data_IF_294448540713
#
_entry.id   IF_294448540713
#
_cell.length_a   1.000
_cell.length_b   1.000
_cell.length_c   1.000
_cell.angle_alpha   90.00
_cell.angle_beta   90.00
_cell.angle_gamma   90.00
#
_symmetry.space_group_name_H-M   'P 1'
#
loop_
_entity.id
_entity.type
_entity.pdbx_description
1 polymer ?
#
# COMPACT_ATOMS: atom_id res chain seq x y z
N UNK A 1 24.55 -19.42 -15.64
CA UNK A 1 24.57 -18.15 -16.24
C UNK A 1 22.95 -17.88 -16.18
N UNK A 2 21.84 -18.89 -16.25
CA UNK A 2 20.32 -18.14 -16.77
C UNK A 2 19.95 -18.47 -15.10
N UNK A 3 20.18 -18.68 -14.05
CA UNK A 3 20.01 -18.71 -12.92
C UNK A 3 20.20 -17.78 -12.33
N UNK A 4 21.00 -16.51 -12.07
CA UNK A 4 21.81 -15.68 -11.43
C UNK A 4 20.36 -13.97 -12.05
N UNK A 5 20.20 -14.11 -13.02
CA UNK A 5 19.48 -13.73 -13.97
C UNK A 5 18.35 -13.66 -13.47
N UNK A 6 17.49 -14.92 -13.44
CA UNK A 6 15.93 -15.58 -13.23
C UNK A 6 15.89 -14.70 -11.81
N UNK A 7 16.89 -14.86 -10.83
CA UNK A 7 16.67 -14.30 -9.40
C UNK A 7 16.72 -12.93 -9.50
N UNK A 8 17.68 -11.80 -10.18
CA UNK A 8 17.44 -10.15 -10.05
C UNK A 8 16.26 -10.07 -10.79
N UNK A 9 15.67 -11.21 -11.39
CA UNK A 9 14.32 -10.27 -12.12
C UNK A 9 13.00 -10.74 -11.10
N UNK A 10 13.74 -12.13 -10.30
CA UNK A 10 12.43 -11.54 -9.41
C UNK A 10 12.85 -10.90 -8.18
N UNK A 11 13.89 -10.57 -7.41
CA UNK A 11 13.81 -9.67 -6.96
C UNK A 11 13.49 -8.01 -7.36
N UNK A 12 13.57 -7.86 -8.70
CA UNK A 12 12.95 -6.94 -9.34
C UNK A 12 11.46 -6.11 -9.70
N UNK A 13 10.49 -7.89 -9.57
CA UNK A 13 9.80 -7.75 -9.19
C UNK A 13 9.24 -7.27 -7.60
N UNK A 14 9.83 -8.05 -7.27
CA UNK A 14 9.06 -7.52 -5.46
C UNK A 14 9.68 -5.82 -5.59
N UNK A 15 10.75 -5.58 -5.78
CA UNK A 15 11.20 -3.96 -5.80
C UNK A 15 9.75 -3.22 -6.52
N UNK A 16 9.68 -3.46 -7.52
CA UNK A 16 8.75 -2.94 -8.32
C UNK A 16 7.53 -2.82 -7.35
N UNK A 17 7.12 -3.72 -6.94
CA UNK A 17 6.05 -3.89 -6.07
C UNK A 17 5.66 -3.29 -5.09
N UNK A 18 7.25 -3.30 -3.92
CA UNK A 18 7.00 -3.03 -2.52
C UNK A 18 8.25 -1.91 -2.19
N UNK A 19 9.31 -1.03 -3.46
CA UNK A 19 10.05 -0.72 -3.19
C UNK A 19 11.22 -1.25 -2.37
N UNK A 20 12.40 -0.23 -2.80
CA UNK A 20 13.74 -1.00 -2.49
C UNK A 20 13.80 -1.15 -0.62
N UNK A 21 13.27 -0.40 0.10
CA UNK A 21 13.17 -0.19 1.27
C UNK A 21 12.97 -1.18 1.89
N UNK A 22 11.89 -1.90 1.10
CA UNK A 22 10.91 -3.50 1.58
C UNK A 22 12.24 -4.29 2.03
N UNK A 23 13.28 -4.37 1.50
CA UNK A 23 14.66 -5.46 1.43
C UNK A 23 15.30 -5.40 2.59
N UNK A 24 15.31 -4.54 3.36
CA UNK A 24 16.29 -4.01 4.44
C UNK A 24 14.79 -3.59 5.50
N UNK A 25 13.75 -3.53 5.56
CA UNK A 25 12.68 -3.55 6.49
C UNK A 25 12.42 -5.12 6.65
N UNK A 26 11.77 -6.25 5.56
CA UNK A 26 11.57 -6.80 5.60
C UNK A 26 12.31 -8.38 4.99
N UNK A 27 13.42 -8.27 5.41
CA UNK A 27 14.46 -9.37 4.80
C UNK A 27 13.90 -10.73 4.84
N UNK A 28 13.14 -11.42 5.96
CA UNK A 28 12.78 -12.43 6.14
C UNK A 28 11.94 -12.51 5.17
N UNK A 29 10.70 -11.83 5.05
CA UNK A 29 9.45 -12.10 4.22
C UNK A 29 10.03 -11.95 2.87
N UNK A 30 10.92 -11.07 2.47
CA UNK A 30 11.53 -11.64 1.22
C UNK A 30 11.71 -12.85 0.76
N UNK A 31 12.40 -13.67 1.68
CA UNK A 31 13.06 -15.29 2.19
C UNK A 31 11.93 -15.73 1.84
N UNK A 32 10.80 -15.86 2.67
CA UNK A 32 9.88 -16.38 2.36
C UNK A 32 9.16 -16.87 0.90
N UNK A 33 9.01 -15.45 0.23
CA UNK A 33 8.43 -15.05 -1.00
C UNK A 33 9.70 -16.09 -2.17
N UNK A 34 10.89 -15.89 -1.37
CA UNK A 34 12.04 -16.66 -2.56
C UNK A 34 11.87 -18.22 -2.20
N UNK A 35 11.39 -18.99 -1.06
CA UNK A 35 10.94 -20.43 -0.88
C UNK A 35 9.88 -20.63 -1.53
N UNK A 36 8.99 -19.58 -1.57
CA UNK A 36 7.59 -20.33 -2.30
C UNK A 36 8.18 -20.27 -3.87
N UNK A 37 9.06 -20.18 -4.46
CA UNK A 37 9.71 -20.49 -5.52
C UNK A 37 9.73 -22.27 -5.63
N UNK A 38 9.33 -22.80 -6.62
CA UNK A 38 10.10 -24.01 -6.83
C UNK A 38 11.39 -24.56 -7.80
N UNK A 39 11.82 -23.44 -7.79
CA UNK A 39 13.31 -23.05 -8.65
C UNK A 39 14.56 -22.28 -8.16
N UNK A 40 13.97 -21.41 -6.60
CA UNK A 40 15.14 -20.89 -5.93
C UNK A 40 15.76 -22.03 -5.35
N UNK A 41 16.75 -22.45 -5.43
CA UNK A 41 17.57 -22.88 -4.02
C UNK A 41 17.22 -22.34 -2.86
N UNK A 42 17.20 -23.41 -1.69
CA UNK A 42 16.85 -22.91 -0.14
C UNK A 42 18.25 -22.55 -0.19
N UNK A 43 19.12 -23.05 0.02
CA UNK A 43 20.73 -22.61 0.30
C UNK A 43 20.93 -20.91 -0.53
N UNK A 44 20.41 -20.54 -1.53
CA UNK A 44 20.47 -19.44 -2.06
C UNK A 44 19.70 -18.21 -1.61
N UNK A 45 18.39 -18.89 -1.45
CA UNK A 45 17.63 -17.86 -1.03
C UNK A 45 17.82 -17.51 0.55
N UNK A 46 18.97 -18.68 1.53
CA UNK A 46 19.79 -18.17 3.01
C UNK A 46 20.60 -17.40 2.42
N UNK A 47 21.35 -17.05 1.78
CA UNK A 47 22.61 -16.67 1.49
C UNK A 47 22.14 -15.02 1.13
N UNK A 48 21.07 -14.94 0.29
CA UNK A 48 20.89 -13.36 0.06
C UNK A 48 19.86 -13.28 1.25
N UNK A 49 19.03 -13.80 1.95
CA UNK A 49 18.75 -13.33 3.51
C UNK A 49 19.91 -12.71 4.13
N UNK A 50 20.93 -13.47 4.36
CA UNK A 50 22.09 -13.03 5.26
C UNK A 50 22.42 -11.58 4.52
N UNK A 51 22.59 -11.58 3.31
CA UNK A 51 23.22 -10.51 2.74
C UNK A 51 22.19 -8.95 3.35
N UNK A 52 20.84 -9.02 2.96
CA UNK A 52 19.76 -8.66 3.24
C UNK A 52 19.70 -8.46 4.73
N UNK A 53 19.88 -8.69 5.54
CA UNK A 53 20.56 -8.63 6.88
C UNK A 53 21.88 -7.83 7.78
N UNK A 54 22.50 -8.13 6.61
CA UNK A 54 23.29 -7.16 6.45
C UNK A 54 23.62 -5.63 6.20
N UNK A 55 22.29 -5.65 5.33
CA UNK A 55 22.03 -4.05 4.64
C UNK A 55 23.35 -3.90 3.30
N UNK A 56 23.67 -5.13 2.77
CA UNK A 56 24.52 -5.12 1.58
C UNK A 56 24.10 -3.87 0.35
N UNK A 57 23.09 -4.15 0.20
CA UNK A 57 22.36 -3.47 -0.86
C UNK A 57 22.12 -2.13 -0.41
N UNK A 58 22.34 -1.81 0.58
CA UNK A 58 22.20 -0.23 1.14
C UNK A 58 23.75 0.50 1.14
N UNK A 59 24.38 -0.39 1.81
CA UNK A 59 25.99 -0.47 1.52
C UNK A 59 26.58 -0.45 -0.03
N UNK A 60 26.10 -1.01 -1.08
CA UNK A 60 26.55 -0.83 -2.58
C UNK A 60 26.37 0.41 -2.91
N UNK A 61 25.20 1.31 -2.66
CA UNK A 61 25.40 2.58 -3.46
C UNK A 61 26.67 3.45 -2.91
N UNK A 62 27.02 3.44 -2.12
CA UNK A 62 28.15 3.62 -0.59
C UNK A 62 30.07 3.50 -1.52
N UNK A 63 29.43 2.10 -2.38
CA UNK A 63 30.54 1.75 -3.18
C UNK A 63 30.40 1.85 -4.57
N UNK A 64 29.97 2.47 -5.32
CA UNK A 64 29.36 3.04 -6.75
C UNK A 64 28.92 1.50 -7.15
N UNK A 65 28.24 0.68 -6.46
CA UNK A 65 27.69 -0.32 -7.05
C UNK A 65 29.02 -1.24 -7.64
N UNK A 66 30.75 -1.18 -7.13
CA UNK A 66 31.12 -2.06 -8.02
C UNK A 66 31.62 -3.56 -7.06
N UNK A 67 31.16 -4.47 -8.18
CA UNK A 67 31.03 -5.86 -7.95
C UNK A 67 32.23 -6.41 -6.75
N UNK A 68 32.98 -6.28 -7.44
CA UNK A 68 34.61 -6.54 -6.62
C UNK A 68 33.96 -5.93 -5.03
N UNK A 69 34.29 -4.81 -4.86
CA UNK A 69 34.00 -4.40 -3.72
C UNK A 69 32.62 -4.82 -2.62
N UNK A 70 31.75 -5.06 -3.51
CA UNK A 70 30.03 -5.37 -2.58
C UNK A 70 30.67 -7.29 -2.61
N UNK A 71 31.58 -7.85 -3.57
CA UNK A 71 32.09 -9.12 -2.80
C UNK A 71 32.88 -9.34 -2.34
N UNK A 72 33.81 -8.46 -1.61
CA UNK A 72 34.89 -8.04 -0.41
C UNK A 72 34.25 -8.04 0.87
N UNK A 73 33.09 -6.81 0.83
CA UNK A 73 32.03 -6.90 1.58
C UNK A 73 31.33 -7.61 2.42
N UNK A 74 30.62 -8.34 1.37
CA UNK A 74 29.93 -9.81 1.30
C UNK A 74 30.85 -10.70 2.64
N UNK A 75 32.17 -10.79 2.59
CA UNK A 75 32.98 -11.67 2.48
C UNK A 75 32.67 -11.43 4.35
N UNK A 76 33.51 -9.98 4.42
CA UNK A 76 33.35 -9.19 5.28
C UNK A 76 32.35 -9.60 6.50
N UNK A 77 31.35 -9.27 6.31
CA UNK A 77 30.09 -8.43 6.64
C UNK A 77 28.85 -9.89 6.84
N UNK A 78 29.14 -10.97 5.80
CA UNK A 78 28.12 -11.86 5.94
C UNK A 78 28.87 -13.36 6.70
N UNK A 79 30.43 -13.24 6.65
CA UNK A 79 31.27 -14.25 6.64
C UNK A 79 30.78 -15.27 5.89
N UNK A 80 30.85 -15.16 4.47
CA UNK A 80 30.48 -15.71 3.17
C UNK A 80 31.84 -15.73 2.38
N UNK A 81 31.88 -17.53 2.42
CA UNK A 81 33.50 -17.96 1.50
C UNK A 81 33.68 -16.82 0.11
N UNK A 82 34.44 -16.81 -0.68
CA UNK A 82 34.83 -15.81 -1.51
C UNK A 82 33.43 -16.45 -3.21
N UNK A 83 34.03 -17.54 -3.11
CA UNK A 83 33.17 -18.33 -4.17
C UNK A 83 31.12 -18.01 -4.08
N UNK A 84 31.00 -18.56 -2.84
CA UNK A 84 29.41 -17.71 -2.58
C UNK A 84 28.89 -16.07 -2.36
N UNK A 85 30.23 -15.50 -2.14
CA UNK A 85 30.26 -13.85 -2.14
C UNK A 85 30.19 -13.36 -3.83
N UNK A 86 30.82 -13.92 -4.59
CA UNK A 86 30.98 -14.26 -6.00
C UNK A 86 29.56 -14.19 -6.77
N UNK A 87 29.25 -15.11 -6.28
CA UNK A 87 27.77 -15.64 -6.78
C UNK A 87 26.63 -14.54 -6.43
N UNK A 88 27.12 -14.16 -5.18
CA UNK A 88 25.63 -13.17 -4.62
C UNK A 88 25.71 -11.43 -5.49
N UNK A 89 26.89 -11.77 -5.22
CA UNK A 89 27.49 -10.72 -5.57
C UNK A 89 27.23 -10.25 -7.58
N UNK A 90 27.15 -11.27 -8.21
CA UNK A 90 27.07 -11.43 -9.40
C UNK A 90 25.26 -11.11 -9.65
N UNK A 91 24.66 -11.95 -8.67
CA UNK A 91 23.00 -11.56 -8.92
C UNK A 91 22.65 -9.85 -8.37
N UNK A 92 23.25 -9.34 -7.48
CA UNK A 92 23.50 -8.00 -7.27
C UNK A 92 23.44 -6.80 -8.12
N UNK A 93 24.76 -7.35 -9.17
CA UNK A 93 25.33 -6.18 -10.25
C UNK A 93 24.23 -6.49 -11.22
N UNK A 94 23.21 -7.50 -11.44
CA UNK A 94 22.28 -7.59 -12.37
C UNK A 94 21.17 -6.83 -12.20
N UNK A 95 20.81 -7.08 -10.92
CA UNK A 95 19.35 -6.40 -9.95
C UNK A 95 19.60 -5.40 -9.59
N UNK A 96 20.55 -4.31 -8.77
CA UNK A 96 20.80 -3.16 -9.16
C UNK A 96 21.75 -2.36 -10.43
N UNK A 97 21.17 -2.99 -11.37
CA UNK A 97 22.22 -2.51 -12.76
C UNK A 97 21.70 -0.69 -13.14
N UNK A 98 22.74 -0.04 -13.93
CA UNK A 98 22.23 1.00 -14.37
C UNK A 98 21.20 1.07 -15.00
N UNK A 99 20.87 -0.25 -15.97
CA UNK A 99 19.62 0.42 -16.51
C UNK A 99 18.13 0.45 -15.72
N UNK A 100 18.63 -1.23 -14.40
CA UNK A 100 17.71 -1.54 -13.58
C UNK A 100 16.98 0.54 -12.92
N UNK A 101 18.19 0.76 -11.94
CA UNK A 101 18.53 2.29 -11.40
C UNK A 101 17.73 3.11 -12.23
N UNK A 102 17.89 3.55 -13.57
CA UNK A 102 17.56 4.22 -14.34
C UNK A 102 16.12 4.06 -14.84
N UNK A 103 15.51 3.02 -14.75
CA UNK A 103 14.75 2.69 -14.82
C UNK A 103 13.25 2.96 -13.80
N UNK A 104 13.82 2.98 -12.15
CA UNK A 104 13.80 3.12 -11.25
C UNK A 104 13.61 4.01 -10.83
N UNK A 105 14.13 5.62 -11.27
CA UNK A 105 14.17 6.87 -11.56
C UNK A 105 13.17 7.45 -12.33
N UNK A 106 13.31 6.65 -13.06
CA UNK A 106 11.79 7.29 -14.43
C UNK A 106 10.34 6.76 -13.86
N UNK A 107 10.42 5.65 -13.10
CA UNK A 107 9.01 5.34 -12.56
C UNK A 107 8.89 6.26 -11.17
N UNK A 108 9.95 6.87 -10.13
CA UNK A 108 9.42 7.78 -9.46
C UNK A 108 8.55 9.02 -9.62
N UNK A 109 7.58 8.56 -8.52
CA UNK A 109 5.94 9.25 -8.37
C UNK A 109 5.05 9.31 -9.62
N UNK A 110 5.36 8.09 -10.50
CA UNK A 110 4.62 8.00 -11.73
C UNK A 110 3.17 7.09 -11.26
N UNK A 111 2.77 6.83 -10.05
CA UNK A 111 1.81 6.16 -9.56
C UNK A 111 1.37 7.71 -8.83
N UNK A 112 2.23 8.89 -8.04
CA UNK A 112 1.21 9.81 -7.74
C UNK A 112 0.25 10.45 -9.10
N UNK A 113 1.27 10.81 -10.06
CA UNK A 113 1.06 11.56 -11.12
C UNK A 113 -0.13 11.24 -11.76
N UNK A 114 -0.08 9.73 -12.30
CA UNK A 114 -1.07 9.04 -12.55
C UNK A 114 -2.53 9.25 -11.77
N UNK A 115 -2.58 8.93 -10.06
CA UNK A 115 -3.85 9.27 -9.65
C UNK A 115 -4.05 10.89 -9.57
N UNK A 116 -2.84 11.78 -9.75
CA UNK A 116 -3.43 13.23 -9.88
C UNK A 116 -4.17 13.58 -11.12
N UNK A 117 -3.65 13.06 -12.13
CA UNK A 117 -4.46 13.22 -13.80
C UNK A 117 -6.42 12.30 -13.80
N UNK A 118 -6.70 11.89 -13.01
CA UNK A 118 -7.59 10.92 -13.23
C UNK A 118 -8.82 11.15 -12.25
N UNK A 119 -9.95 10.88 -12.66
CA UNK A 119 -10.85 10.70 -11.57
C UNK A 119 -10.87 9.27 -11.14
N UNK A 120 -11.62 9.60 -10.06
CA UNK A 120 -11.76 7.79 -9.68
C UNK A 120 -13.00 7.81 -8.37
N UNK A 121 -13.88 5.95 -8.99
CA UNK A 121 -14.77 5.88 -8.57
C UNK A 121 -14.78 5.31 -7.14
N UNK A 122 -15.53 5.16 -6.15
CA UNK A 122 -15.57 4.05 -5.00
C UNK A 122 -16.47 3.86 -4.70
N UNK A 123 -17.46 2.59 -4.39
CA UNK A 123 -18.09 1.85 -3.77
C UNK A 123 -18.02 1.87 -2.08
N UNK A 124 -19.06 2.17 -1.70
CA UNK A 124 -18.78 2.11 -0.16
C UNK A 124 -20.35 1.67 0.47
N UNK A 125 -20.44 0.19 1.33
CA UNK A 125 -21.63 -0.06 1.79
C UNK A 125 -20.88 -0.59 3.39
N UNK A 126 -22.20 0.40 4.27
CA UNK A 126 -22.13 -0.06 5.79
C UNK A 126 -23.12 -0.34 6.43
N UNK A 127 -23.19 -1.28 7.17
CA UNK A 127 -24.22 -1.43 7.97
C UNK A 127 -24.07 -1.24 9.10
N UNK A 128 -25.66 -1.21 10.33
CA UNK A 128 -25.25 -0.89 12.20
C UNK A 128 -26.32 -1.49 12.14
N UNK A 129 -26.17 -1.67 13.96
CA UNK A 129 -27.68 -2.16 14.12
C UNK A 129 -27.81 -1.33 15.62
N UNK A 130 -28.43 -0.52 15.50
CA UNK A 130 -29.18 -0.16 16.45
C UNK A 130 -29.89 -0.72 17.62
N UNK A 131 -30.14 -1.17 19.17
CA UNK A 131 -30.77 -1.94 19.92
C UNK A 131 -31.31 -0.91 21.23
N UNK A 132 -32.79 -1.26 21.11
CA UNK A 132 -33.08 -1.23 22.51
C UNK A 132 -33.78 -2.75 23.17
N UNK A 133 -33.73 -2.18 24.34
CA UNK A 133 -34.50 -3.28 25.52
C UNK A 133 -35.19 -4.53 24.75
N UNK A 134 -36.03 -4.66 23.74
CA UNK A 134 -36.51 -5.34 23.17
C UNK A 134 -36.58 -5.66 21.82
N UNK A 135 -36.01 -4.58 21.08
CA UNK A 135 -36.03 -4.86 19.69
C UNK A 135 -34.77 -4.06 19.44
N UNK A 136 -34.18 -4.54 18.18
CA UNK A 136 -33.22 -4.32 17.29
C UNK A 136 -33.79 -3.96 15.83
N UNK A 137 -32.79 -2.87 15.21
CA UNK A 137 -33.08 -2.37 13.90
C UNK A 137 -32.00 -2.06 13.30
N UNK A 138 -31.80 -2.73 11.94
CA UNK A 138 -30.43 -2.48 10.91
C UNK A 138 -30.80 -1.61 10.34
N UNK A 139 -29.75 -0.48 10.19
CA UNK A 139 -29.40 0.29 9.23
C UNK A 139 -27.95 0.27 8.60
N UNK A 140 -28.26 -0.14 7.25
CA UNK A 140 -27.59 0.00 6.13
C UNK A 140 -27.45 1.49 5.04
N UNK A 141 -26.14 1.59 4.78
CA UNK A 141 -26.07 2.62 3.58
C UNK A 141 -25.50 1.44 2.59
N UNK A 142 -25.92 2.47 0.78
CA UNK A 142 -25.14 2.23 0.15
C UNK A 142 -24.87 3.41 -0.48
N UNK A 143 -23.37 3.59 -0.80
CA UNK A 143 -22.88 5.14 -1.63
C UNK A 143 -22.02 4.55 -2.79
N UNK A 144 -22.34 5.58 -3.80
CA UNK A 144 -21.13 5.61 -4.92
C UNK A 144 -20.72 7.19 -4.54
N UNK A 145 -18.90 7.36 -4.69
CA UNK A 145 -18.27 8.57 -4.72
C UNK A 145 -17.77 8.59 -5.76
N UNK A 146 -17.58 9.33 -6.73
CA UNK A 146 -16.63 10.03 -7.52
C UNK A 146 -16.21 11.51 -7.16
N UNK A 147 -14.82 11.37 -7.18
CA UNK A 147 -13.79 12.88 -6.77
C UNK A 147 -12.39 12.83 -8.38
N UNK A 148 -12.23 13.56 -8.19
CA UNK A 148 -10.65 14.07 -8.73
C UNK A 148 -9.51 14.49 -7.31
N UNK A 149 -8.74 14.75 -8.12
CA UNK A 149 -7.42 15.57 -7.27
C UNK A 149 -7.85 16.84 -7.71
N UNK A 150 -7.93 17.82 -6.35
CA UNK A 150 -7.96 19.25 -6.34
C UNK A 150 -6.55 20.48 -6.35
N UNK A 151 -5.90 19.59 -5.14
CA UNK A 151 -4.82 20.10 -4.84
C UNK A 151 -3.50 19.08 -4.44
N UNK A 152 -2.81 18.55 -5.67
CA UNK A 152 -1.52 17.86 -5.60
C UNK A 152 -0.93 17.22 -4.98
N UNK A 153 -0.27 19.25 -4.49
CA UNK A 153 0.93 19.37 -2.67
C UNK A 153 -0.26 18.84 -2.06
N UNK A 154 -1.34 19.01 -1.36
CA UNK A 154 -2.16 17.91 -0.12
C UNK A 154 -1.83 16.39 -0.51
N UNK A 155 -2.62 16.13 -1.45
CA UNK A 155 -1.80 14.26 -2.11
C UNK A 155 -0.76 14.28 -1.61
N UNK A 156 0.45 14.85 -1.86
CA UNK A 156 1.60 14.30 -1.80
C UNK A 156 2.42 14.47 -0.24
N UNK A 157 1.37 15.56 1.10
CA UNK A 157 2.28 15.64 2.04
C UNK A 157 1.43 14.59 2.21
N UNK A 158 0.11 13.99 1.86
CA UNK A 158 -0.40 13.03 3.28
C UNK A 158 0.11 11.89 2.68
N UNK A 159 0.39 11.67 1.83
CA UNK A 159 1.51 10.03 1.20
C UNK A 159 2.51 10.40 1.16
N UNK A 160 3.43 11.51 2.01
CA UNK A 160 4.73 11.19 1.69
C UNK A 160 5.21 10.27 2.16
N UNK A 161 4.96 9.68 3.72
CA UNK A 161 5.53 8.63 4.27
C UNK A 161 5.25 7.23 3.54
N UNK A 162 4.53 6.92 2.73
CA UNK A 162 4.02 5.71 1.43
C UNK A 162 5.03 5.81 0.60
N UNK A 163 5.45 7.09 -0.06
CA UNK A 163 6.15 7.60 -1.37
C UNK A 163 7.47 7.24 -0.45
N UNK A 164 8.29 7.67 0.83
CA UNK A 164 8.99 7.40 1.45
C UNK A 164 9.34 6.13 1.24
N UNK A 165 9.02 5.40 1.48
CA UNK A 165 8.79 3.74 1.29
C UNK A 165 8.53 2.80 0.23
N UNK A 166 7.88 2.92 -0.60
CA UNK A 166 7.72 3.00 -1.96
C UNK A 166 7.39 3.81 -3.29
N UNK A 167 8.48 4.88 -2.98
CA UNK A 167 8.10 5.54 -4.51
C UNK A 167 7.78 5.21 -5.57
N UNK A 168 7.31 4.21 -5.52
CA UNK A 168 7.11 3.57 -7.50
C UNK A 168 5.44 2.99 -6.68
N UNK A 169 4.64 3.64 -5.57
CA UNK A 169 2.82 3.15 -5.00
C UNK A 169 2.78 3.64 -6.83
N UNK A 170 1.25 2.14 -6.64
CA UNK A 170 0.36 2.42 -8.01
C UNK A 170 -0.32 3.44 -7.68
N UNK A 171 -1.41 4.35 -8.78
CA UNK A 171 -2.39 5.18 -8.71
C UNK A 171 -3.37 4.14 -7.93
N UNK A 172 -3.70 3.01 -7.61
CA UNK A 172 -4.47 2.19 -7.67
C UNK A 172 -3.84 2.01 -6.30
N UNK A 173 -2.72 1.55 -5.64
CA UNK A 173 -2.67 1.73 -4.11
C UNK A 173 -3.27 2.66 -3.21
N UNK A 174 -2.42 4.25 -3.91
CA UNK A 174 -2.97 5.14 -3.33
C UNK A 174 -4.76 5.55 -3.37
N UNK A 175 -5.40 5.14 -4.43
CA UNK A 175 -6.83 4.56 -4.08
C UNK A 175 -7.09 4.25 -2.92
N UNK A 176 -6.50 2.85 -3.05
CA UNK A 176 -6.84 2.20 -1.83
C UNK A 176 -6.88 2.90 -0.42
N UNK A 177 -5.95 3.82 -0.41
CA UNK A 177 -5.58 4.04 0.73
C UNK A 177 -6.58 5.26 1.45
N UNK A 178 -6.93 6.15 0.51
CA UNK A 178 -8.09 7.10 0.39
C UNK A 178 -9.59 6.61 0.48
N UNK A 179 -9.42 5.09 -0.25
CA UNK A 179 -11.10 4.26 0.23
C UNK A 179 -10.96 4.18 1.52
N UNK A 180 -10.05 3.72 2.32
CA UNK A 180 -9.67 3.36 3.75
C UNK A 180 -10.13 3.90 4.72
N UNK A 181 -9.60 5.56 4.43
CA UNK A 181 -9.61 6.62 5.08
C UNK A 181 -11.22 7.44 5.37
N UNK A 182 -11.68 7.73 3.83
CA UNK A 182 -13.56 7.79 3.43
C UNK A 182 -13.83 6.87 4.38
N UNK A 183 -13.76 5.62 4.17
CA UNK A 183 -14.75 4.38 4.87
C UNK A 183 -14.67 4.48 6.59
N UNK A 184 -13.56 4.76 7.06
CA UNK A 184 -13.35 4.89 8.20
C UNK A 184 -14.00 5.91 8.95
N UNK A 185 -13.90 7.64 8.28
CA UNK A 185 -14.78 8.69 8.74
C UNK A 185 -15.89 8.32 8.28
N UNK A 186 -16.49 7.54 7.55
CA UNK A 186 -18.12 7.43 8.05
C UNK A 186 -18.26 6.47 8.54
N UNK A 187 -17.79 5.44 8.35
CA UNK A 187 -18.15 4.37 9.62
C UNK A 187 -18.31 4.88 11.16
N UNK A 188 -17.77 5.40 11.71
CA UNK A 188 -17.25 6.23 12.50
C UNK A 188 -18.44 7.26 12.91
N UNK A 189 -18.83 8.30 12.03
CA UNK A 189 -20.20 8.74 12.26
C UNK A 189 -21.34 8.33 12.07
N UNK A 190 -21.54 7.16 11.33
CA UNK A 190 -22.54 6.42 11.23
C UNK A 190 -22.91 5.74 11.93
N UNK A 191 -22.19 5.55 13.03
CA UNK A 191 -22.06 4.74 14.12
C UNK A 191 -23.01 5.97 15.07
N UNK A 192 -22.37 6.62 15.35
CA UNK A 192 -22.90 7.66 15.93
C UNK A 192 -24.30 8.00 15.66
N UNK A 193 -24.44 8.36 14.78
CA UNK A 193 -25.87 8.89 13.85
C UNK A 193 -27.01 7.59 14.43
N UNK A 194 -26.64 6.32 14.34
CA UNK A 194 -27.68 5.50 14.02
C UNK A 194 -27.80 5.12 15.83
N UNK A 195 -26.68 5.20 17.08
CA UNK A 195 -26.55 5.50 17.95
C UNK A 195 -26.83 6.80 19.12
N UNK A 196 -27.79 7.72 17.99
CA UNK A 196 -28.21 8.81 18.54
C UNK A 196 -29.15 8.81 19.78
N UNK A 197 -30.32 8.49 19.55
CA UNK A 197 -31.21 8.14 20.44
C UNK A 197 -31.44 6.69 20.88
N UNK A 198 -31.96 6.97 22.19
CA UNK A 198 -31.98 5.70 22.97
C UNK A 198 -33.42 5.50 22.81
N UNK A 199 -34.29 5.55 22.42
CA UNK A 199 -36.07 5.69 22.37
C UNK A 199 -36.57 5.48 20.68
N UNK A 200 -35.54 6.12 20.07
CA UNK A 200 -36.19 5.58 18.60
C UNK A 200 -35.37 5.04 17.56
N UNK A 201 -35.68 4.31 16.98
CA UNK A 201 -34.83 4.15 15.49
C UNK A 201 -34.27 4.57 14.33
N UNK A 202 -33.27 4.73 13.99
CA UNK A 202 -32.54 5.47 13.24
C UNK A 202 -33.53 5.16 11.78
N UNK A 203 -33.32 6.47 11.14
CA UNK A 203 -34.11 6.15 9.64
C UNK A 203 -32.74 6.54 8.71
N UNK A 204 -32.23 5.63 8.32
CA UNK A 204 -30.67 5.34 7.45
C UNK A 204 -30.86 6.72 6.28
N UNK A 205 -32.23 6.49 5.39
CA UNK A 205 -32.77 7.83 4.39
C UNK A 205 -32.06 8.95 5.01
N UNK A 206 -31.96 9.18 5.91
CA UNK A 206 -32.00 10.55 6.65
C UNK A 206 -31.17 10.91 7.08
N UNK A 207 -29.95 10.25 7.01
CA UNK A 207 -28.50 9.87 7.10
C UNK A 207 -27.64 10.87 5.72
N UNK A 208 -28.53 11.28 4.83
CA UNK A 208 -27.88 11.56 3.69
C UNK A 208 -27.14 13.03 3.54
N UNK A 209 -27.68 13.66 4.41
CA UNK A 209 -27.08 15.22 5.04
C UNK A 209 -26.11 14.90 5.37
N UNK A 210 -25.81 14.53 6.20
CA UNK A 210 -24.47 14.12 7.34
C UNK A 210 -23.63 13.75 6.28
N UNK A 211 -24.01 12.53 5.69
CA UNK A 211 -22.72 12.18 4.54
C UNK A 211 -22.61 12.89 3.67
N UNK A 212 -23.27 13.56 3.04
CA UNK A 212 -22.52 15.23 1.90
C UNK A 212 -22.18 15.78 2.48
N UNK A 213 -21.87 16.44 4.05
CA UNK A 213 -21.58 17.16 4.84
C UNK A 213 -19.71 16.53 4.81
N UNK A 214 -19.69 15.37 5.57
CA UNK A 214 -18.63 13.97 5.59
C UNK A 214 -17.51 14.10 4.30
N UNK A 215 -18.39 13.53 3.73
CA UNK A 215 -17.40 13.50 2.36
C UNK A 215 -17.33 15.26 1.56
N UNK A 216 -17.88 16.07 1.97
CA UNK A 216 -17.45 17.56 1.40
C UNK A 216 -15.87 17.90 2.45
N UNK A 217 -16.52 17.70 3.74
CA UNK A 217 -14.96 18.11 4.15
C UNK A 217 -14.00 16.87 4.34
N UNK A 218 -14.40 16.26 3.75
CA UNK A 218 -13.12 14.71 3.82
C UNK A 218 -12.29 15.11 1.94
N UNK A 219 -13.31 15.69 1.19
CA UNK A 219 -12.35 15.96 0.14
C UNK A 219 -11.80 17.80 0.42
N UNK A 220 -12.27 18.74 0.95
CA UNK A 220 -11.51 19.89 1.03
C UNK A 220 -10.53 19.52 1.89
N UNK A 221 -10.27 18.75 3.02
CA UNK A 221 -9.34 18.18 3.95
C UNK A 221 -8.47 17.70 2.86
N UNK A 222 -8.72 16.65 2.41
CA UNK A 222 -7.57 15.85 1.28
C UNK A 222 -7.25 16.25 0.16
N UNK A 223 -7.63 17.38 -0.65
CA UNK A 223 -7.09 17.94 -1.59
C UNK A 223 -8.16 17.50 -2.66
N UNK A 224 -9.13 17.30 -2.77
CA UNK A 224 -9.43 16.39 -3.62
C UNK A 224 -11.15 17.32 -3.66
N UNK A 225 -11.56 17.27 -5.31
CA UNK A 225 -13.01 17.81 -5.40
C UNK A 225 -13.82 16.36 -5.40
N UNK A 226 -15.26 16.62 -5.00
CA UNK A 226 -16.58 15.85 -4.86
C UNK A 226 -16.91 16.44 -6.67
N UNK A 227 -16.85 15.30 -7.07
CA UNK A 227 -17.62 15.22 -8.63
C UNK A 227 -19.14 14.57 -8.33
N UNK A 228 -19.38 13.92 -8.28
CA UNK A 228 -20.81 13.18 -8.10
C UNK A 228 -21.07 12.48 -6.67
N UNK A 229 -22.01 12.11 -5.81
CA UNK A 229 -22.38 11.03 -5.29
C UNK A 229 -23.32 10.07 -5.45
N UNK A 230 -23.79 9.02 -5.32
CA UNK A 230 -25.14 8.18 -5.52
C UNK A 230 -25.34 8.25 -3.46
N UNK A 231 -26.55 7.88 -2.99
CA UNK A 231 -26.80 7.53 -1.54
C UNK A 231 -28.24 6.59 -1.47
N UNK A 232 -27.55 5.57 -0.81
CA UNK A 232 -29.10 4.62 -0.74
C UNK A 232 -28.81 4.33 0.85
N UNK A 233 -30.04 4.82 1.62
CA UNK A 233 -30.00 3.97 2.94
C UNK A 233 -31.13 3.35 3.29
N UNK A 234 -31.41 2.26 4.24
CA UNK A 234 -31.85 1.36 4.44
C UNK A 234 -31.99 1.24 5.57
N UNK A 235 -33.30 1.42 5.93
CA UNK A 235 -33.51 0.66 7.69
C UNK A 235 -34.57 -0.48 8.01
N UNK A 236 -34.35 -1.99 8.79
CA UNK A 236 -35.24 -2.82 9.04
C UNK A 236 -36.14 -2.59 9.23
N UNK A 237 -37.34 -3.33 9.18
CA UNK A 237 -38.60 -3.58 10.34
C UNK A 237 -38.10 -3.93 11.73
N UNK A 238 -38.74 -3.77 12.96
CA UNK A 238 -38.06 -3.89 14.37
C UNK A 238 -38.43 -5.19 14.32
N UNK A 239 -37.09 -5.49 14.39
CA UNK A 239 -37.17 -7.19 14.80
C UNK A 239 -36.82 -7.49 16.37
N UNK A 240 -37.80 -8.18 17.11
CA UNK A 240 -37.43 -8.55 18.86
C UNK A 240 -36.39 -9.46 18.93
N UNK A 241 -36.12 -9.14 20.36
CA UNK A 241 -34.46 -9.84 20.34
C UNK A 241 -34.88 -10.81 20.77
#
# INVERSE_FOLDING_TARGET
MKNKERIAEFLQVIADQKGLLYFNRDAYSVYQEMLETDWIEPKTARMILITLLAKIMEKAELLEYNKTAITALIQEECGLTEKIAEEISAIYAVFLSAENRKRWNCKKDAGLDEFCEKSWHFDLELERSWYSYCVHVDAEIRTTIDIRVDDKRKIRAEIQAELDENPWITAESILTIYTQKIKIGIADDFERYVQAEDDYPPEAEDYEGNFEEIISEFCDRYGLELLDYSFVGMTSDYIPN
#
